data_IF_687433504948
#
_entry.id   IF_687433504948
#
_cell.length_a   1.000
_cell.length_b   1.000
_cell.length_c   1.000
_cell.angle_alpha   90.00
_cell.angle_beta   90.00
_cell.angle_gamma   90.00
#
_symmetry.space_group_name_H-M   'P 1'
#
loop_
_entity.id
_entity.type
_entity.pdbx_description
1 polymer ?
#
# COMPACT_ATOMS: atom_id res chain seq x y z
N UNK A 1 28.02 76.06 58.81
CA UNK A 1 27.80 74.10 58.82
C UNK A 1 27.21 73.55 57.67
N UNK A 2 27.54 72.80 56.77
CA UNK A 2 27.65 72.16 55.88
C UNK A 2 26.87 70.74 56.39
N UNK A 3 25.70 70.39 55.72
CA UNK A 3 25.22 68.67 54.98
C UNK A 3 25.16 68.64 53.96
N UNK A 4 25.70 67.71 53.70
CA UNK A 4 25.62 66.83 53.30
C UNK A 4 25.07 66.33 52.53
N UNK A 5 23.96 65.86 51.23
CA UNK A 5 22.99 65.42 50.90
C UNK A 5 23.76 64.13 49.86
N UNK A 6 23.63 63.00 50.22
CA UNK A 6 24.28 61.70 48.86
C UNK A 6 22.73 61.56 48.42
N UNK A 7 22.69 61.99 47.32
CA UNK A 7 21.88 61.43 46.20
C UNK A 7 22.39 59.71 45.68
N UNK A 8 21.77 58.49 46.24
CA UNK A 8 21.76 57.08 45.25
C UNK A 8 21.30 57.25 44.28
N UNK A 9 21.66 56.85 43.04
CA UNK A 9 21.36 56.67 41.95
C UNK A 9 21.64 55.11 41.88
N UNK A 10 19.97 54.34 41.70
CA UNK A 10 19.95 53.37 41.58
C UNK A 10 19.80 52.54 40.38
N UNK A 11 20.64 52.24 39.87
CA UNK A 11 20.85 51.99 38.19
C UNK A 11 19.72 50.53 38.22
N UNK A 12 18.46 50.49 37.43
CA UNK A 12 17.58 49.05 37.66
C UNK A 12 18.08 48.77 36.05
N UNK A 13 18.75 47.91 36.17
CA UNK A 13 19.22 46.49 35.21
C UNK A 13 17.82 46.13 34.76
N UNK A 14 17.79 46.60 33.34
CA UNK A 14 15.73 45.47 32.89
C UNK A 14 16.53 44.59 32.45
N UNK A 15 17.02 43.26 32.70
CA UNK A 15 16.43 42.49 32.05
C UNK A 15 15.38 41.92 30.52
N UNK A 16 15.59 42.19 29.51
CA UNK A 16 15.18 42.18 28.66
C UNK A 16 14.79 40.50 28.12
N UNK A 17 14.17 39.63 28.80
CA UNK A 17 14.36 38.38 27.79
C UNK A 17 13.24 38.45 27.17
N UNK A 18 14.50 38.41 25.95
CA UNK A 18 14.10 38.18 24.50
C UNK A 18 13.24 36.45 24.90
N UNK A 19 12.27 36.47 24.36
CA UNK A 19 11.51 34.14 24.52
C UNK A 19 11.68 34.73 22.57
N UNK A 20 13.15 33.91 22.47
CA UNK A 20 12.71 33.22 20.97
C UNK A 20 11.57 32.39 21.00
N UNK A 21 10.60 32.80 20.70
CA UNK A 21 9.54 31.73 20.03
C UNK A 21 10.22 31.52 18.72
N UNK A 22 10.71 29.80 18.83
CA UNK A 22 11.04 29.27 17.79
C UNK A 22 9.96 28.99 16.67
N UNK A 23 10.14 29.86 16.10
CA UNK A 23 9.43 29.46 14.67
C UNK A 23 9.75 28.46 14.17
N UNK A 24 9.00 27.48 14.32
CA UNK A 24 9.66 26.59 13.54
C UNK A 24 9.99 26.60 11.90
N UNK A 25 10.99 26.16 11.67
CA UNK A 25 11.56 26.67 10.47
C UNK A 25 10.71 26.34 9.26
N UNK A 26 10.06 27.07 8.22
CA UNK A 26 9.29 26.14 7.49
C UNK A 26 10.55 25.78 6.19
N UNK A 27 10.31 24.35 5.82
CA UNK A 27 11.47 23.43 5.52
C UNK A 27 11.15 23.12 4.40
N UNK A 28 10.15 24.06 3.44
CA UNK A 28 9.19 23.96 2.05
C UNK A 28 8.06 22.83 1.84
N UNK A 29 7.50 22.48 0.90
CA UNK A 29 6.54 22.14 0.72
C UNK A 29 7.01 20.78 0.04
N UNK A 30 6.48 19.62 0.44
CA UNK A 30 6.64 17.98 -0.45
C UNK A 30 5.55 17.80 -1.00
N UNK A 31 5.49 17.47 -2.46
CA UNK A 31 4.44 16.88 -2.83
C UNK A 31 3.65 15.88 -2.99
N UNK A 32 2.62 15.27 -2.51
CA UNK A 32 2.31 14.06 -2.35
C UNK A 32 0.95 13.70 -3.29
N UNK A 33 1.09 13.00 -4.51
CA UNK A 33 0.37 12.48 -5.12
C UNK A 33 0.03 10.92 -4.69
N UNK A 34 -1.42 10.59 -4.52
CA UNK A 34 -2.24 9.80 -3.96
C UNK A 34 -2.90 9.09 -5.21
N UNK A 35 -3.46 7.77 -5.73
CA UNK A 35 -4.27 6.97 -6.79
C UNK A 35 -5.38 7.60 -6.40
N UNK A 36 -6.02 7.14 -5.73
CA UNK A 36 -7.51 7.78 -5.38
C UNK A 36 -7.90 7.24 -4.05
N UNK A 37 -9.17 7.79 -3.82
CA UNK A 37 -9.95 7.96 -2.73
C UNK A 37 -10.66 6.19 -2.88
N UNK A 38 -11.06 5.50 -3.58
CA UNK A 38 -12.10 4.80 -3.79
C UNK A 38 -11.26 3.36 -2.58
N UNK A 39 -10.26 3.22 -2.44
CA UNK A 39 -9.76 2.32 -1.07
C UNK A 39 -9.16 3.34 -0.04
N UNK A 40 -9.82 3.14 0.99
CA UNK A 40 -9.23 3.60 2.21
C UNK A 40 -8.00 3.55 2.59
N UNK A 41 -7.47 3.01 2.14
CA UNK A 41 -5.47 2.73 2.55
C UNK A 41 -5.06 3.92 2.20
N UNK A 42 -5.54 4.50 0.93
CA UNK A 42 -4.91 5.84 0.23
C UNK A 42 -5.44 6.96 0.86
N UNK A 43 -6.44 7.34 1.51
CA UNK A 43 -6.87 8.42 2.36
C UNK A 43 -5.95 8.45 3.86
N UNK A 44 -5.47 7.22 4.40
CA UNK A 44 -4.73 6.84 5.63
C UNK A 44 -3.20 7.10 4.96
N UNK A 45 -2.68 6.39 4.37
CA UNK A 45 -1.57 6.93 3.54
C UNK A 45 -0.98 7.95 3.62
N UNK A 46 -2.34 8.97 3.04
CA UNK A 46 -2.13 10.53 2.56
C UNK A 46 -2.31 11.47 4.14
N UNK A 47 -2.91 10.93 4.93
CA UNK A 47 -3.49 11.54 6.40
C UNK A 47 -1.95 11.27 6.95
N UNK A 48 -1.36 10.08 7.19
CA UNK A 48 -0.51 9.62 8.03
C UNK A 48 1.36 10.40 7.21
N UNK A 49 0.92 10.74 5.87
CA UNK A 49 2.52 11.78 5.52
C UNK A 49 2.20 12.73 5.45
N UNK A 50 0.73 13.82 5.37
CA UNK A 50 0.47 14.91 5.47
C UNK A 50 1.37 15.51 7.42
N UNK A 51 0.59 14.17 8.80
CA UNK A 51 0.92 14.30 9.91
C UNK A 51 2.29 14.42 10.18
N UNK A 52 2.69 13.46 9.44
CA UNK A 52 4.38 13.45 10.11
C UNK A 52 5.25 14.55 8.83
N UNK A 53 5.00 15.05 7.72
CA UNK A 53 6.14 16.10 7.49
C UNK A 53 5.53 17.30 8.22
N UNK A 54 4.10 17.07 8.49
CA UNK A 54 4.32 18.70 9.53
C UNK A 54 4.98 18.29 10.97
N UNK A 55 4.62 17.30 11.29
CA UNK A 55 5.62 17.04 12.74
C UNK A 55 7.22 17.36 12.63
N UNK A 56 7.54 17.51 11.34
CA UNK A 56 9.19 17.84 10.93
C UNK A 56 9.25 19.19 9.89
N UNK A 57 8.40 20.24 10.28
CA UNK A 57 7.87 21.40 9.91
C UNK A 57 7.91 21.55 8.09
N UNK A 58 7.69 20.52 7.34
CA UNK A 58 7.31 20.86 6.17
C UNK A 58 5.60 21.05 5.58
N UNK A 59 5.48 21.53 4.79
CA UNK A 59 4.30 21.86 4.47
C UNK A 59 3.79 20.23 3.17
N UNK A 60 2.47 20.39 3.49
CA UNK A 60 2.34 18.81 2.18
C UNK A 60 0.99 19.47 1.07
N UNK A 61 1.72 19.27 -0.17
CA UNK A 61 0.64 19.13 -1.28
C UNK A 61 0.16 17.80 -1.33
N UNK A 62 -1.53 17.68 -1.01
CA UNK A 62 -1.78 16.49 -1.16
C UNK A 62 -2.94 16.30 -2.00
N UNK A 63 -2.42 15.45 -2.95
CA UNK A 63 -3.69 15.29 -4.05
C UNK A 63 -3.90 14.02 -4.16
N UNK A 64 -5.45 13.52 -4.98
CA UNK A 64 -5.79 12.36 -5.23
C UNK A 64 -6.44 12.48 -6.46
N UNK A 65 -5.55 11.72 -7.09
CA UNK A 65 -5.92 11.81 -8.87
C UNK A 65 -7.07 10.54 -9.52
N UNK A 66 -8.21 9.80 -8.71
CA UNK A 66 -9.32 9.49 -8.73
C UNK A 66 -9.36 8.67 -9.51
N UNK A 67 -7.55 7.83 -10.01
CA UNK A 67 -7.56 6.51 -10.98
C UNK A 67 -7.67 6.92 -12.61
N UNK A 68 -7.32 8.50 -12.60
CA UNK A 68 -7.41 9.02 -13.75
C UNK A 68 -5.86 9.58 -14.01
N UNK A 69 -4.93 8.85 -14.69
CA UNK A 69 -4.39 8.91 -15.57
C UNK A 69 -3.51 10.51 -15.91
N UNK A 70 -4.53 11.45 -16.56
CA UNK A 70 -3.65 12.36 -17.48
C UNK A 70 -4.21 13.29 -16.21
N UNK A 71 -4.89 13.05 -14.99
CA UNK A 71 -5.16 13.87 -13.98
C UNK A 71 -3.99 14.07 -13.12
N UNK A 72 -3.24 12.84 -12.92
CA UNK A 72 -1.99 12.31 -12.25
C UNK A 72 -0.88 13.17 -12.59
N UNK A 73 -1.10 12.80 -13.93
CA UNK A 73 0.37 13.65 -14.53
C UNK A 73 0.22 15.41 -13.95
N UNK A 74 -1.08 16.32 -14.42
CA UNK A 74 -1.41 17.48 -14.27
C UNK A 74 -0.96 17.61 -12.76
N UNK A 75 -1.40 17.26 -12.03
CA UNK A 75 -1.43 16.89 -10.14
C UNK A 75 0.55 17.25 -10.30
N UNK A 76 1.11 16.00 -11.05
CA UNK A 76 2.24 15.77 -10.41
C UNK A 76 3.51 17.58 -11.52
N UNK A 77 2.94 17.92 -12.45
CA UNK A 77 3.58 18.36 -13.23
C UNK A 77 3.48 20.26 -12.82
N UNK A 78 2.28 20.03 -11.69
CA UNK A 78 1.84 21.23 -11.14
C UNK A 78 2.78 21.55 -9.76
N UNK A 79 2.39 20.42 -9.18
CA UNK A 79 3.54 20.11 -8.04
C UNK A 79 4.83 20.63 -8.18
N UNK A 80 5.77 20.41 -9.48
CA UNK A 80 6.77 21.12 -10.05
C UNK A 80 6.66 22.05 -10.31
N UNK A 81 5.91 22.51 -11.03
CA UNK A 81 5.15 24.36 -11.41
C UNK A 81 5.46 24.88 -9.46
N UNK A 82 4.90 24.39 -9.24
CA UNK A 82 5.15 25.39 -7.27
C UNK A 82 6.42 24.87 -6.66
N UNK A 83 7.48 24.45 -7.27
CA UNK A 83 8.86 24.09 -6.88
C UNK A 83 8.77 23.44 -5.69
N UNK A 84 8.05 22.25 -5.55
CA UNK A 84 8.22 21.41 -4.73
C UNK A 84 9.33 20.88 -3.95
N UNK A 85 10.05 20.55 -3.20
CA UNK A 85 11.23 19.89 -2.58
C UNK A 85 11.89 18.43 -2.82
N UNK A 86 10.27 18.00 -2.76
CA UNK A 86 10.24 16.70 -3.05
C UNK A 86 8.80 15.99 -3.50
N UNK A 87 8.66 15.04 -4.63
CA UNK A 87 7.44 14.59 -5.28
C UNK A 87 7.85 13.09 -3.87
N UNK A 88 6.61 12.71 -4.21
CA UNK A 88 6.25 11.79 -3.40
C UNK A 88 4.74 10.54 -4.07
N UNK A 89 5.01 9.70 -4.94
CA UNK A 89 4.50 9.47 -6.08
C UNK A 89 3.35 8.18 -5.73
N UNK A 90 2.18 7.58 -5.49
CA UNK A 90 1.95 6.68 -5.51
C UNK A 90 1.15 6.44 -7.18
N UNK A 91 2.12 5.95 -7.69
CA UNK A 91 1.75 5.94 -9.50
C UNK A 91 0.92 5.23 -10.10
N UNK A 92 -0.55 5.76 -10.60
CA UNK A 92 -1.45 4.80 -11.15
C UNK A 92 -0.99 4.06 -11.89
N UNK A 93 -0.59 4.23 -13.17
CA UNK A 93 0.69 3.81 -14.05
C UNK A 93 1.81 4.01 -14.05
N UNK A 94 2.63 2.94 -13.75
CA UNK A 94 4.20 3.01 -13.31
C UNK A 94 4.42 3.80 -14.40
N UNK A 95 4.56 3.84 -15.62
CA UNK A 95 5.15 3.91 -16.97
C UNK A 95 4.86 6.00 -17.52
N UNK A 96 3.88 6.76 -17.05
CA UNK A 96 3.35 7.55 -17.83
C UNK A 96 3.94 8.77 -17.20
N UNK A 97 4.96 8.41 -16.15
CA UNK A 97 5.19 9.77 -15.68
C UNK A 97 6.83 10.23 -15.83
N UNK A 98 7.69 9.48 -17.10
CA UNK A 98 9.05 9.64 -17.18
C UNK A 98 9.57 11.48 -17.65
N UNK A 99 8.17 12.06 -18.68
CA UNK A 99 8.84 12.91 -18.98
C UNK A 99 8.48 14.27 -17.59
N UNK A 100 7.11 14.25 -16.86
CA UNK A 100 7.11 14.87 -15.75
C UNK A 100 8.23 14.41 -14.66
N UNK A 101 8.75 13.87 -14.60
CA UNK A 101 10.27 13.16 -13.48
C UNK A 101 11.34 13.88 -14.08
N UNK A 102 11.31 13.97 -15.50
CA UNK A 102 12.72 14.83 -16.11
C UNK A 102 12.59 16.50 -15.94
N UNK A 103 11.25 17.02 -15.78
CA UNK A 103 11.20 18.42 -15.49
C UNK A 103 11.40 18.52 -14.08
N UNK A 104 11.03 17.72 -13.00
CA UNK A 104 11.76 17.40 -11.68
C UNK A 104 12.92 17.64 -11.40
N UNK A 105 13.85 16.66 -12.30
CA UNK A 105 15.36 16.31 -11.91
C UNK A 105 15.91 17.64 -12.35
N UNK A 106 15.39 18.19 -13.45
CA UNK A 106 15.97 19.73 -14.12
C UNK A 106 16.20 20.95 -13.24
N UNK A 107 15.24 20.62 -12.17
CA UNK A 107 14.89 21.43 -11.55
C UNK A 107 15.41 21.37 -9.99
N UNK A 108 16.07 19.56 -9.87
CA UNK A 108 16.87 19.66 -8.34
C UNK A 108 15.79 18.80 -7.26
N UNK A 109 14.28 18.71 -8.35
CA UNK A 109 13.13 18.27 -7.28
C UNK A 109 13.59 16.17 -7.19
N UNK A 110 13.85 15.70 -5.80
CA UNK A 110 13.57 14.53 -5.87
C UNK A 110 12.65 13.66 -5.80
N UNK A 111 12.36 12.85 -6.10
CA UNK A 111 11.78 11.78 -6.62
C UNK A 111 11.22 10.33 -5.38
N UNK A 112 10.36 10.25 -4.60
CA UNK A 112 10.15 8.85 -3.96
C UNK A 112 8.99 8.46 -4.89
N UNK A 113 9.76 6.97 -5.03
CA UNK A 113 8.19 6.43 -5.68
C UNK A 113 7.45 5.74 -3.83
N UNK A 114 6.25 5.53 -4.08
CA UNK A 114 5.64 5.63 -2.52
C UNK A 114 4.61 4.21 -2.91
N UNK A 115 4.79 3.42 -2.05
CA UNK A 115 4.30 1.53 -2.29
C UNK A 115 4.15 1.39 -3.92
N UNK A 116 4.01 2.43 -5.06
CA UNK A 116 3.89 1.42 -6.56
C UNK A 116 4.93 1.97 -6.64
N UNK A 117 6.34 1.34 -7.15
CA UNK A 117 7.35 1.56 -8.07
C UNK A 117 7.18 2.13 -9.75
N UNK A 118 7.83 3.50 -9.66
CA UNK A 118 7.67 4.19 -11.23
C UNK A 118 8.52 3.69 -12.24
N UNK A 119 8.32 2.37 -12.77
CA UNK A 119 9.31 2.20 -14.25
C UNK A 119 9.58 3.33 -15.50
N UNK A 120 10.74 2.77 -16.38
CA UNK A 120 10.95 3.93 -17.61
C UNK A 120 11.45 5.30 -16.85
N UNK A 121 12.05 5.05 -16.00
CA UNK A 121 12.60 6.87 -15.50
C UNK A 121 13.85 6.66 -14.69
N UNK A 122 15.23 7.45 -14.97
CA UNK A 122 16.14 7.32 -14.52
C UNK A 122 15.95 8.26 -13.17
N UNK A 123 15.11 9.09 -12.92
CA UNK A 123 14.77 10.22 -12.17
C UNK A 123 14.05 9.71 -10.80
N UNK A 124 13.71 8.62 -10.85
CA UNK A 124 13.23 8.40 -9.65
C UNK A 124 14.16 7.72 -8.40
N UNK A 125 14.16 8.91 -7.47
CA UNK A 125 15.66 7.91 -6.54
C UNK A 125 15.76 7.37 -5.78
N UNK A 126 14.05 7.17 -4.68
CA UNK A 126 14.27 6.12 -4.07
C UNK A 126 13.00 5.04 -3.92
N UNK A 127 12.73 4.20 -3.10
CA UNK A 127 11.52 3.63 -3.33
C UNK A 127 10.77 3.15 -2.01
N UNK A 128 9.44 3.28 -1.75
CA UNK A 128 9.31 2.50 -0.43
C UNK A 128 8.56 2.08 -0.29
N UNK A 129 8.20 0.87 0.49
CA UNK A 129 7.37 -0.22 0.04
C UNK A 129 7.21 -1.06 1.07
N UNK A 130 6.71 -2.08 0.98
CA UNK A 130 6.30 -3.25 1.50
C UNK A 130 7.20 -4.75 0.67
N UNK A 131 7.62 -5.34 1.56
CA UNK A 131 8.04 -6.59 0.73
C UNK A 131 6.99 -7.63 -0.14
N UNK A 132 6.98 -7.04 -1.50
CA UNK A 132 5.69 -7.17 -2.12
C UNK A 132 5.87 -8.83 -2.46
N UNK A 133 6.67 -9.56 -2.42
CA UNK A 133 6.72 -10.83 -2.96
C UNK A 133 6.21 -11.50 -1.78
N UNK A 134 6.71 -11.32 -0.93
CA UNK A 134 6.09 -11.82 0.83
C UNK A 134 4.56 -11.81 1.10
N UNK A 135 3.88 -10.85 0.40
CA UNK A 135 2.82 -10.52 0.53
C UNK A 135 1.74 -11.80 -0.48
N UNK A 136 2.51 -11.58 -1.86
CA UNK A 136 2.04 -12.72 -2.14
C UNK A 136 2.28 -14.15 -1.92
N UNK A 137 3.62 -14.43 -1.20
CA UNK A 137 4.10 -15.97 -0.50
C UNK A 137 2.78 -16.10 0.98
N UNK A 138 2.59 -15.03 1.78
CA UNK A 138 1.48 -15.38 2.54
C UNK A 138 0.16 -15.05 2.05
N UNK A 139 -0.15 -14.61 1.11
CA UNK A 139 -1.38 -14.73 0.62
C UNK A 139 -1.79 -16.46 0.59
N UNK A 140 -0.71 -16.98 -0.30
CA UNK A 140 -0.50 -18.39 -1.10
C UNK A 140 -0.58 -19.59 -0.16
N UNK A 141 0.24 -19.05 1.29
CA UNK A 141 0.63 -19.84 2.35
C UNK A 141 -0.70 -19.91 2.96
N UNK A 142 -1.63 -18.78 3.10
CA UNK A 142 -3.31 -18.82 3.74
C UNK A 142 -3.90 -19.93 3.09
N UNK A 143 -3.95 -19.61 2.14
CA UNK A 143 -4.80 -20.98 0.99
C UNK A 143 -4.42 -22.64 1.47
N UNK A 144 -2.67 -22.41 1.45
CA UNK A 144 -1.83 -23.94 1.73
C UNK A 144 -2.46 -24.54 2.55
N UNK A 145 -2.15 -23.82 3.62
CA UNK A 145 -2.15 -24.16 5.06
C UNK A 145 -3.72 -24.06 5.76
N UNK A 146 -5.09 -23.87 5.08
CA UNK A 146 -6.00 -24.01 5.48
C UNK A 146 -6.43 -25.20 4.56
N UNK A 147 -6.53 -25.13 3.33
CA UNK A 147 -7.16 -26.73 2.84
C UNK A 147 -6.24 -28.07 2.73
N UNK A 148 -5.52 -27.80 3.94
CA UNK A 148 -4.10 -29.02 4.39
C UNK A 148 -3.36 -29.45 3.13
N UNK A 149 -3.00 -28.99 2.51
CA UNK A 149 -1.99 -29.35 1.21
C UNK A 149 -0.83 -29.61 1.70
N UNK A 150 -0.47 -29.25 2.34
CA UNK A 150 1.14 -29.88 2.88
C UNK A 150 1.00 -31.27 4.30
N UNK A 151 -0.25 -31.19 4.29
CA UNK A 151 -0.60 -32.77 4.27
C UNK A 151 -1.47 -33.51 3.60
N UNK A 152 -1.20 -33.90 2.76
CA UNK A 152 -1.19 -34.35 1.58
C UNK A 152 -2.63 -34.24 0.89
N UNK A 153 -3.71 -33.17 1.65
CA UNK A 153 -4.93 -33.34 1.31
C UNK A 153 -5.45 -32.92 -0.46
N UNK A 154 -6.13 -32.59 -0.63
CA UNK A 154 -6.79 -32.67 -2.18
C UNK A 154 -7.23 -33.62 -3.47
N UNK A 155 -7.59 -33.20 -4.57
CA UNK A 155 -7.65 -32.28 -5.42
C UNK A 155 -8.40 -31.22 -4.66
N UNK A 156 -7.96 -29.97 -4.98
CA UNK A 156 -8.82 -28.80 -4.76
C UNK A 156 -9.07 -27.75 -5.98
N UNK A 157 -9.94 -27.30 -6.62
CA UNK A 157 -10.32 -26.35 -6.81
C UNK A 157 -9.93 -24.81 -6.78
N UNK A 158 -9.07 -24.09 -7.53
CA UNK A 158 -8.66 -22.78 -7.38
C UNK A 158 -8.81 -21.78 -8.42
N UNK A 159 -9.17 -20.67 -8.32
CA UNK A 159 -9.17 -19.50 -8.99
C UNK A 159 -7.89 -18.57 -8.77
N UNK A 160 -7.43 -17.83 -9.80
CA UNK A 160 -6.32 -17.13 -9.46
C UNK A 160 -7.04 -15.66 -9.89
N UNK A 161 -6.88 -14.75 -9.09
CA UNK A 161 -6.95 -13.21 -9.51
C UNK A 161 -5.73 -12.43 -9.45
N UNK A 162 -5.31 -11.70 -10.57
CA UNK A 162 -4.09 -10.68 -10.17
C UNK A 162 -4.81 -9.29 -10.09
N UNK A 163 -3.69 -8.62 -9.38
CA UNK A 163 -3.58 -6.99 -9.73
C UNK A 163 -3.88 -5.93 -11.06
N UNK A 164 -3.87 -5.25 -11.04
CA UNK A 164 -3.45 -4.50 -12.05
C UNK A 164 -2.14 -4.36 -12.56
N UNK A 165 -2.79 -4.49 -14.01
CA UNK A 165 -1.25 -4.86 -15.14
C UNK A 165 -0.58 -3.47 -14.69
N UNK A 166 -0.99 -2.31 -14.76
CA UNK A 166 -0.28 -1.43 -14.76
C UNK A 166 0.65 -0.93 -13.84
N UNK A 167 0.54 -1.48 -12.60
CA UNK A 167 0.94 -1.70 -11.48
C UNK A 167 2.23 -2.66 -11.08
N UNK A 168 3.31 -2.54 -10.95
CA UNK A 168 4.20 -3.52 -11.26
C UNK A 168 4.37 -3.93 -9.92
N UNK A 169 3.75 -4.07 -8.95
CA UNK A 169 3.51 -4.74 -7.65
C UNK A 169 2.88 -6.05 -7.69
N UNK A 170 1.52 -5.89 -8.70
CA UNK A 170 1.05 -6.96 -9.00
C UNK A 170 1.80 -8.05 -9.36
N UNK A 171 2.64 -7.89 -10.12
CA UNK A 171 3.28 -9.30 -10.76
C UNK A 171 4.21 -9.57 -9.53
N UNK A 172 4.66 -8.64 -8.98
CA UNK A 172 5.40 -9.89 -7.36
C UNK A 172 4.62 -9.82 -6.42
N UNK A 173 3.45 -10.05 -6.50
CA UNK A 173 2.17 -10.64 -5.38
C UNK A 173 1.84 -11.92 -6.22
N UNK A 174 1.68 -11.89 -7.34
CA UNK A 174 1.37 -13.04 -8.30
C UNK A 174 2.79 -13.87 -8.52
N UNK A 175 4.12 -13.16 -8.12
CA UNK A 175 4.94 -14.29 -8.51
C UNK A 175 5.18 -14.95 -7.28
N UNK A 176 4.97 -14.27 -5.99
CA UNK A 176 5.10 -14.66 -4.58
C UNK A 176 3.98 -15.73 -4.41
N UNK A 177 2.96 -15.39 -5.01
CA UNK A 177 2.25 -16.62 -4.51
C UNK A 177 2.10 -17.70 -5.68
N UNK A 178 2.61 -17.75 -6.54
CA UNK A 178 2.79 -19.19 -7.81
C UNK A 178 4.33 -19.91 -7.21
N UNK A 179 5.14 -18.90 -6.35
CA UNK A 179 6.10 -19.43 -5.75
C UNK A 179 5.57 -20.62 -4.85
N UNK A 180 4.56 -20.56 -3.94
CA UNK A 180 4.23 -21.42 -3.03
C UNK A 180 2.88 -21.79 -3.40
N UNK A 181 1.88 -21.84 -4.92
CA UNK A 181 0.98 -22.87 -5.22
C UNK A 181 1.89 -23.57 -6.37
N UNK A 182 2.81 -23.25 -7.21
CA UNK A 182 2.86 -23.95 -8.13
C UNK A 182 3.40 -25.45 -8.10
N UNK A 183 4.15 -25.73 -6.90
CA UNK A 183 4.46 -27.39 -6.39
C UNK A 183 2.96 -28.31 -6.34
N UNK A 184 1.77 -27.47 -6.00
CA UNK A 184 0.85 -28.00 -5.63
C UNK A 184 -0.40 -28.46 -7.17
N UNK A 185 -0.29 -26.79 -7.93
CA UNK A 185 -0.70 -27.37 -9.12
C UNK A 185 -0.17 -28.12 -10.02
N UNK A 186 1.45 -28.27 -10.51
CA UNK A 186 2.27 -29.08 -11.21
C UNK A 186 1.94 -31.03 -10.68
N UNK A 187 1.28 -30.64 -8.97
CA UNK A 187 0.87 -32.28 -8.55
C UNK A 187 -0.38 -32.26 -8.77
N UNK A 188 -1.01 -31.39 -9.57
CA UNK A 188 -2.55 -31.83 -9.44
C UNK A 188 -3.33 -31.54 -8.03
N UNK A 189 -2.24 -31.76 -6.92
CA UNK A 189 -3.40 -31.01 -5.82
C UNK A 189 -4.20 -29.89 -5.92
N UNK A 190 -3.61 -28.99 -6.69
CA UNK A 190 -4.16 -27.43 -6.87
C UNK A 190 -5.04 -27.39 -8.47
N UNK A 191 -6.25 -27.51 -8.48
CA UNK A 191 -7.10 -27.47 -10.29
C UNK A 191 -7.30 -26.24 -10.92
N UNK A 192 -7.12 -25.40 -11.60
CA UNK A 192 -7.43 -24.31 -12.17
C UNK A 192 -8.24 -24.71 -13.40
N UNK A 193 -9.72 -24.72 -13.03
CA UNK A 193 -10.69 -25.20 -14.27
C UNK A 193 -10.58 -24.46 -14.73
N UNK A 194 -10.54 -23.10 -14.69
CA UNK A 194 -10.57 -22.71 -16.14
C UNK A 194 -9.33 -21.92 -16.59
N UNK A 195 -8.22 -22.90 -16.42
CA UNK A 195 -6.89 -23.11 -16.90
C UNK A 195 -6.13 -21.32 -17.28
N UNK A 196 -6.28 -20.49 -16.60
CA UNK A 196 -6.54 -18.99 -16.51
C UNK A 196 -5.10 -18.77 -15.52
N UNK A 197 -3.73 -19.08 -16.56
CA UNK A 197 -2.72 -18.72 -15.34
C UNK A 197 -1.92 -17.67 -16.04
N UNK A 198 -1.09 -16.77 -15.61
CA UNK A 198 -0.12 -15.76 -15.81
C UNK A 198 -1.29 -14.29 -15.75
N UNK A 199 -0.20 -13.47 -15.54
CA UNK A 199 -0.68 -11.72 -15.41
C UNK A 199 -1.78 -11.56 -16.59
N UNK A 200 -1.44 -11.56 -17.48
CA UNK A 200 -2.46 -11.12 -18.60
C UNK A 200 -3.61 -11.62 -19.25
N UNK A 201 -3.84 -12.94 -18.32
CA UNK A 201 -5.43 -13.95 -17.59
C UNK A 201 -6.06 -13.50 -16.93
N UNK A 202 -5.20 -13.11 -15.56
CA UNK A 202 -5.93 -13.31 -14.27
C UNK A 202 -5.85 -11.55 -13.75
N UNK A 203 -5.36 -10.56 -14.48
CA UNK A 203 -4.91 -9.51 -13.89
C UNK A 203 -6.21 -8.46 -13.89
N UNK A 204 -6.10 -8.02 -13.22
CA UNK A 204 -7.91 -7.36 -12.58
C UNK A 204 -7.43 -5.58 -12.76
N UNK A 205 -7.90 -5.16 -13.85
CA UNK A 205 -7.01 -3.55 -14.28
C UNK A 205 -7.87 -2.63 -13.12
N UNK A 206 -7.00 -1.33 -13.08
CA UNK A 206 -7.57 -0.98 -11.84
C UNK A 206 -7.67 -1.06 -10.52
N UNK A 207 -7.26 -2.23 -10.13
CA UNK A 207 -7.76 -3.01 -8.84
C UNK A 207 -9.08 -2.84 -8.72
N UNK A 208 -10.07 -2.75 -9.35
CA UNK A 208 -11.61 -2.64 -9.43
C UNK A 208 -12.34 -3.79 -9.19
N UNK A 209 -13.17 -4.05 -7.57
CA UNK A 209 -13.55 -4.85 -7.51
C UNK A 209 -15.13 -5.29 -8.77
N UNK A 210 -15.37 -4.62 -9.23
CA UNK A 210 -16.46 -4.71 -9.99
C UNK A 210 -15.78 -5.45 -11.27
N UNK A 211 -14.91 -5.21 -11.51
CA UNK A 211 -14.52 -6.47 -12.77
C UNK A 211 -13.72 -7.48 -12.04
N UNK A 212 -13.57 -7.80 -10.92
CA UNK A 212 -13.12 -8.95 -10.21
C UNK A 212 -14.33 -9.91 -9.82
N UNK A 213 -15.38 -8.54 -9.33
CA UNK A 213 -16.87 -9.83 -9.94
C UNK A 213 -17.22 -10.44 -10.94
N UNK A 214 -17.45 -9.08 -12.03
CA UNK A 214 -17.76 -10.03 -13.48
C UNK A 214 -17.38 -11.16 -14.45
N UNK A 215 -15.76 -10.85 -13.37
CA UNK A 215 -14.75 -12.21 -13.81
C UNK A 215 -15.34 -13.42 -13.34
N UNK A 216 -15.65 -13.52 -11.79
CA UNK A 216 -15.65 -14.39 -10.99
C UNK A 216 -17.51 -14.96 -11.64
N UNK A 217 -18.07 -14.37 -11.78
CA UNK A 217 -18.97 -14.34 -12.68
C UNK A 217 -19.46 -15.11 -13.47
N UNK A 218 -18.63 -15.17 -14.36
CA UNK A 218 -18.29 -15.66 -15.59
C UNK A 218 -17.12 -16.76 -15.22
N UNK A 219 -16.50 -17.35 -14.66
CA UNK A 219 -15.79 -18.40 -14.08
C UNK A 219 -16.65 -19.65 -13.95
N UNK A 220 -17.82 -18.97 -12.70
CA UNK A 220 -18.85 -19.57 -11.81
C UNK A 220 -19.54 -20.25 -12.95
N UNK A 221 -20.26 -19.49 -13.68
CA UNK A 221 -20.96 -19.88 -15.07
C UNK A 221 -20.31 -20.97 -15.99
N UNK A 222 -19.48 -20.65 -16.22
CA UNK A 222 -18.38 -21.64 -17.27
C UNK A 222 -17.97 -22.93 -16.98
N UNK A 223 -17.58 -23.05 -15.34
CA UNK A 223 -16.58 -24.13 -15.19
C UNK A 223 -17.22 -24.45 -13.91
N UNK A 224 -17.93 -24.12 -12.71
CA UNK A 224 -18.40 -24.31 -11.70
C UNK A 224 -20.16 -25.33 -11.55
N UNK A 225 -20.73 -25.19 -12.98
CA UNK A 225 -22.18 -25.67 -12.94
C UNK A 225 -22.31 -27.01 -12.53
N UNK A 226 -21.37 -27.79 -12.45
CA UNK A 226 -20.77 -29.08 -11.51
C UNK A 226 -20.11 -29.22 -10.47
N UNK A 227 -19.51 -28.67 -10.31
CA UNK A 227 -18.12 -28.59 -9.56
C UNK A 227 -18.07 -27.19 -8.30
N UNK A 228 -17.43 -27.32 -7.41
CA UNK A 228 -17.19 -26.61 -6.23
C UNK A 228 -15.89 -25.18 -6.69
N UNK A 229 -15.79 -24.15 -6.14
CA UNK A 229 -14.63 -23.63 -5.60
C UNK A 229 -14.25 -23.73 -4.80
N UNK A 230 -12.73 -24.66 -4.61
CA UNK A 230 -12.67 -24.79 -3.05
C UNK A 230 -11.50 -23.48 -2.44
N UNK A 231 -11.10 -22.77 -3.19
CA UNK A 231 -9.84 -21.27 -2.99
C UNK A 231 -10.51 -20.63 -3.81
N UNK A 232 -9.67 -19.36 -3.82
CA UNK A 232 -9.40 -18.22 -4.85
C UNK A 232 -8.49 -17.43 -3.91
N UNK A 233 -7.36 -17.45 -4.73
CA UNK A 233 -5.95 -16.10 -4.65
C UNK A 233 -6.68 -14.79 -5.49
N UNK A 234 -7.03 -13.97 -4.38
CA UNK A 234 -7.12 -12.69 -4.44
C UNK A 234 -6.42 -11.92 -3.71
N UNK A 235 -5.61 -10.92 -4.33
CA UNK A 235 -4.61 -9.82 -4.19
C UNK A 235 -4.74 -8.66 -3.58
N UNK A 236 -5.85 -8.36 -3.55
CA UNK A 236 -6.78 -7.19 -3.02
C UNK A 236 -7.91 -7.36 -2.49
N UNK A 237 -8.32 -6.87 -1.08
CA UNK A 237 -9.49 -6.70 -0.42
C UNK A 237 -10.94 -6.47 -1.08
N UNK A 238 -10.28 -5.07 -2.33
CA UNK A 238 -11.82 -4.68 -2.40
C UNK A 238 -11.91 -5.63 -3.64
N UNK A 239 -11.06 -6.69 -4.10
CA UNK A 239 -11.11 -7.77 -5.17
C UNK A 239 -12.06 -8.64 -4.86
N UNK A 240 -11.93 -9.27 -3.12
CA UNK A 240 -12.17 -10.49 -2.59
C UNK A 240 -13.70 -9.92 -2.49
N UNK A 241 -14.01 -8.67 -1.75
CA UNK A 241 -15.19 -8.31 -1.87
C UNK A 241 -16.07 -8.27 -2.59
N UNK A 242 -15.84 -7.94 -4.05
CA UNK A 242 -16.71 -8.45 -5.43
C UNK A 242 -16.76 -10.13 -5.57
N UNK A 243 -15.59 -10.45 -5.37
CA UNK A 243 -15.75 -12.12 -5.50
C UNK A 243 -16.39 -12.85 -4.83
N UNK A 244 -16.54 -12.40 -3.12
CA UNK A 244 -17.55 -13.03 -2.39
C UNK A 244 -18.65 -12.48 -2.79
N UNK A 245 -19.16 -10.96 -3.47
CA UNK A 245 -20.63 -11.12 -3.99
C UNK A 245 -21.14 -12.40 -5.20
N UNK A 246 -19.74 -12.82 -5.61
CA UNK A 246 -20.15 -13.53 -6.79
C UNK A 246 -20.77 -15.24 -6.25
N UNK A 247 -19.67 -15.70 -5.44
CA UNK A 247 -19.88 -17.15 -5.23
C UNK A 247 -20.94 -16.97 -4.22
N UNK A 248 -21.63 -15.90 -3.30
CA UNK A 248 -22.98 -15.74 -2.78
C UNK A 248 -23.96 -16.17 -3.41
N UNK A 249 -23.58 -15.24 -4.57
CA UNK A 249 -25.05 -15.26 -5.85
C UNK A 249 -25.07 -16.30 -6.13
N UNK A 250 -24.56 -17.79 -6.03
CA UNK A 250 -24.81 -18.68 -6.54
C UNK A 250 -24.95 -20.06 -5.34
N UNK A 251 -25.26 -19.49 -3.97
CA UNK A 251 -25.35 -20.25 -3.22
C UNK A 251 -24.23 -20.72 -2.31
N UNK A 252 -23.18 -20.41 -2.09
CA UNK A 252 -22.01 -20.10 -1.51
C UNK A 252 -22.20 -19.61 0.20
N UNK A 253 -21.87 -20.17 1.08
CA UNK A 253 -21.71 -19.70 2.46
C UNK A 253 -22.76 -20.79 3.15
N UNK A 254 -23.34 -21.41 2.93
CA UNK A 254 -24.10 -22.30 3.42
C UNK A 254 -23.89 -23.17 3.57
N UNK A 255 -24.32 -24.22 4.69
CA UNK A 255 -23.49 -25.79 5.30
C UNK A 255 -23.16 -27.08 4.60
N UNK A 256 -24.15 -26.30 3.08
CA UNK A 256 -24.37 -27.43 1.84
C UNK A 256 -22.68 -26.86 1.23
N UNK A 257 -22.71 -26.18 0.86
CA UNK A 257 -21.73 -25.47 0.09
C UNK A 257 -21.13 -24.20 1.03
N UNK A 258 -19.74 -24.63 1.54
CA UNK A 258 -19.43 -23.48 2.36
C UNK A 258 -18.09 -22.37 1.73
N UNK A 259 -18.34 -21.22 2.25
CA UNK A 259 -17.40 -20.30 1.80
C UNK A 259 -16.10 -20.72 1.04
N UNK A 260 -15.19 -20.51 0.19
CA UNK A 260 -14.12 -21.02 -0.70
C UNK A 260 -13.39 -20.14 0.37
N UNK A 261 -11.37 -20.34 0.49
CA UNK A 261 -10.67 -20.24 0.88
C UNK A 261 -10.25 -19.07 -0.35
N UNK A 262 -10.79 -17.64 0.87
CA UNK A 262 -10.32 -16.57 -0.10
C UNK A 262 -9.34 -15.74 -0.01
N UNK A 263 -8.53 -15.34 0.06
CA UNK A 263 -7.16 -14.05 0.19
C UNK A 263 -7.54 -13.07 0.17
N UNK A 264 -6.70 -11.81 0.95
CA UNK A 264 -6.39 -10.26 0.32
C UNK A 264 -5.64 -9.83 0.71
N UNK A 265 -5.47 -8.47 0.89
CA UNK A 265 -4.79 -7.45 1.06
C UNK A 265 -4.92 -6.20 1.12
N UNK A 266 -4.35 -5.85 2.34
CA UNK A 266 -4.85 -4.37 2.83
C UNK A 266 -5.50 -4.29 4.18
N UNK A 267 -6.24 -5.19 4.29
CA UNK A 267 -6.92 -5.44 5.68
C UNK A 267 -7.89 -4.20 6.05
N UNK A 268 -8.72 -4.04 5.06
CA UNK A 268 -9.86 -2.82 5.06
C UNK A 268 -10.94 -3.61 6.07
N UNK A 269 -11.32 -2.50 6.22
CA UNK A 269 -12.69 -2.70 7.55
C UNK A 269 -13.85 -3.55 6.79
N UNK A 270 -14.51 -3.19 5.26
CA UNK A 270 -15.24 -4.58 5.35
C UNK A 270 -14.73 -6.14 4.80
N UNK A 271 -13.47 -6.12 4.90
CA UNK A 271 -12.87 -7.28 4.42
C UNK A 271 -12.31 -7.94 6.25
N UNK A 272 -11.78 -7.25 6.91
CA UNK A 272 -11.94 -8.11 8.41
C UNK A 272 -13.33 -7.85 9.00
N UNK A 273 -14.49 -7.37 8.72
CA UNK A 273 -15.67 -7.56 8.99
C UNK A 273 -16.37 -8.88 8.12
N UNK A 274 -15.69 -9.48 6.92
CA UNK A 274 -15.64 -10.31 5.94
C UNK A 274 -15.37 -11.34 6.75
N UNK A 275 -13.79 -11.79 7.52
CA UNK A 275 -12.98 -12.67 7.84
C UNK A 275 -13.66 -12.89 9.07
N UNK A 276 -14.01 -11.74 9.96
CA UNK A 276 -14.74 -11.91 11.36
C UNK A 276 -16.20 -13.13 10.90
N UNK A 277 -16.93 -13.10 9.47
CA UNK A 277 -18.18 -13.69 9.52
C UNK A 277 -17.53 -15.00 8.87
N UNK A 278 -16.62 -15.10 8.80
CA UNK A 278 -16.13 -16.36 7.75
C UNK A 278 -16.55 -16.37 6.14
N UNK A 279 -16.96 -15.25 5.71
CA UNK A 279 -17.06 -15.05 3.99
C UNK A 279 -15.11 -14.68 3.69
N UNK A 280 -14.63 -14.12 4.25
CA UNK A 280 -13.34 -14.55 3.73
C UNK A 280 -12.36 -14.95 4.50
N UNK A 281 -11.04 -15.48 4.30
CA UNK A 281 -9.90 -16.22 5.31
C UNK A 281 -9.46 -15.65 5.37
N UNK A 282 -8.56 -14.61 4.71
CA UNK A 282 -6.99 -13.72 5.10
C UNK A 282 -7.19 -12.57 4.80
N UNK A 283 -6.40 -11.97 4.82
CA UNK A 283 -6.16 -10.88 4.61
C UNK A 283 -4.78 -10.10 5.01
N UNK A 284 -3.66 -9.53 3.67
CA UNK A 284 -2.16 -9.43 3.99
C UNK A 284 -2.09 -7.91 4.68
N UNK A 285 -2.08 -7.40 5.95
CA UNK A 285 -2.01 -6.19 6.58
C UNK A 285 -0.44 -5.46 6.38
N UNK A 286 -0.88 -4.08 5.75
CA UNK A 286 0.72 -3.47 5.50
C UNK A 286 0.06 -2.18 6.25
N UNK A 287 0.85 -1.62 7.42
CA UNK A 287 0.74 -0.65 7.98
C UNK A 287 1.11 0.78 7.40
N UNK A 288 0.27 1.35 6.88
CA UNK A 288 0.08 3.14 6.43
C UNK A 288 1.03 3.64 6.95
N UNK A 289 0.79 3.79 8.77
CA UNK A 289 1.04 4.52 9.33
C UNK A 289 2.94 4.67 9.42
N UNK A 290 3.21 3.01 9.06
CA UNK A 290 4.98 2.69 9.31
C UNK A 290 5.61 3.25 7.79
N UNK A 291 4.50 3.42 6.79
CA UNK A 291 5.09 3.83 5.17
C UNK A 291 5.58 4.81 5.65
N UNK A 292 4.48 5.46 5.78
CA UNK A 292 4.08 6.93 5.67
C UNK A 292 5.51 7.62 6.74
N UNK A 293 6.12 7.10 7.82
CA UNK A 293 7.01 7.35 8.36
C UNK A 293 8.26 7.33 8.10
N UNK A 294 8.75 6.40 7.53
CA UNK A 294 9.74 5.69 6.97
C UNK A 294 9.90 6.78 5.78
N UNK A 295 8.73 7.25 5.28
CA UNK A 295 8.92 7.57 3.52
C UNK A 295 9.46 9.26 4.10
N UNK A 296 8.75 9.99 5.36
CA UNK A 296 8.78 10.79 5.53
C UNK A 296 10.73 11.12 6.08
N UNK A 297 11.04 10.07 7.02
CA UNK A 297 11.98 10.11 7.49
C UNK A 297 13.53 9.90 6.56
N UNK A 298 13.22 9.12 5.39
CA UNK A 298 13.80 9.27 4.57
C UNK A 298 13.80 11.01 3.78
N UNK A 299 12.82 11.33 3.78
CA UNK A 299 12.98 12.36 3.30
C UNK A 299 13.97 13.64 3.89
N UNK A 300 13.43 13.44 4.96
CA UNK A 300 14.27 14.55 6.02
C UNK A 300 15.79 14.67 6.02
N UNK A 301 15.71 12.98 6.01
CA UNK A 301 17.75 12.90 5.58
C UNK A 301 18.36 13.47 4.77
N UNK A 302 17.36 12.97 3.20
CA UNK A 302 17.92 13.22 1.72
C UNK A 302 17.81 14.89 1.78
N UNK A 303 17.18 15.83 2.53
CA UNK A 303 16.31 16.89 2.21
C UNK A 303 18.08 17.86 3.56
N UNK A 304 18.18 16.91 4.00
CA UNK A 304 19.17 17.17 5.35
C UNK A 304 20.90 17.36 5.17
N UNK A 305 20.76 16.38 3.85
CA UNK A 305 22.03 16.12 2.81
C UNK A 305 22.57 14.52 3.58
N UNK A 306 21.93 14.20 4.13
CA UNK A 306 22.15 13.06 4.93
C UNK A 306 21.59 11.68 4.22
N UNK A 307 22.62 10.35 4.26
CA UNK A 307 21.92 9.19 3.73
C UNK A 307 20.82 8.22 4.05
N UNK A 308 19.57 8.38 3.84
CA UNK A 308 18.79 7.53 3.99
C UNK A 308 18.77 5.89 4.12
N UNK A 309 17.97 5.88 4.96
CA UNK A 309 18.18 4.28 5.62
C UNK A 309 17.36 3.68 4.00
N UNK A 310 18.26 2.72 4.14
CA UNK A 310 17.76 1.49 2.59
C UNK A 310 18.11 0.44 2.92
N UNK A 311 17.32 -1.03 2.81
CA UNK A 311 17.50 -2.20 3.22
C UNK A 311 17.28 -2.97 1.90
N UNK A 312 17.12 -2.23 0.71
CA UNK A 312 16.85 -3.12 -0.46
C UNK A 312 17.55 -2.45 -2.20
N UNK A 313 19.04 -2.96 -2.25
CA UNK A 313 19.40 -2.64 -3.08
C UNK A 313 19.73 -3.32 -4.74
N UNK A 314 18.54 -4.22 -4.80
CA UNK A 314 18.33 -5.24 -5.84
C UNK A 314 17.25 -5.83 -6.33
N UNK A 315 16.53 -5.57 -5.78
CA UNK A 315 15.37 -6.35 -6.11
C UNK A 315 14.40 -5.50 -7.09
N UNK A 316 14.19 -4.01 -6.63
CA UNK A 316 13.23 -3.25 -7.63
C UNK A 316 13.59 -2.77 -8.68
N UNK A 317 14.11 -3.51 -9.91
CA UNK A 317 14.40 -2.79 -11.44
C UNK A 317 13.36 -2.22 -11.98
N UNK A 318 13.37 -0.93 -12.06
CA UNK A 318 12.68 -0.29 -12.72
C UNK A 318 12.57 0.03 -14.41
N UNK A 319 13.31 -0.80 -14.97
CA UNK A 319 13.44 -1.18 -16.60
C UNK A 319 14.79 -0.17 -17.16
N UNK A 320 15.34 0.30 -15.78
CA UNK A 320 16.45 1.81 -16.39
C UNK A 320 17.35 1.49 -15.27
N UNK A 321 16.87 1.13 -14.00
CA UNK A 321 17.93 1.25 -13.13
C UNK A 321 17.53 0.26 -11.65
N UNK A 322 18.08 -0.19 -11.31
CA UNK A 322 18.22 -0.47 -9.49
C UNK A 322 17.32 0.77 -8.84
N UNK A 323 16.19 0.93 -8.10
CA UNK A 323 16.01 2.03 -7.10
C UNK A 323 16.30 1.83 -5.61
N UNK A 324 17.44 2.35 -5.58
CA UNK A 324 17.32 2.21 -4.04
C UNK A 324 15.88 2.12 -2.79
N UNK A 325 15.65 0.86 -2.40
CA UNK A 325 14.41 0.39 -1.46
C UNK A 325 14.36 0.49 -0.14
N UNK A 326 13.38 1.29 0.43
CA UNK A 326 13.24 0.42 1.60
C UNK A 326 11.84 -0.04 1.88
N UNK A 327 11.69 -1.47 2.19
CA UNK A 327 10.97 -2.41 2.41
C UNK A 327 10.70 -2.73 3.73
N UNK A 328 9.33 -2.69 3.73
CA UNK A 328 8.72 -2.69 5.33
C UNK A 328 7.92 -4.40 5.10
N UNK A 329 7.73 -5.12 6.36
CA UNK A 329 7.18 -6.39 6.40
C UNK A 329 5.77 -6.41 6.41
N UNK A 330 5.12 -6.99 5.40
CA UNK A 330 3.39 -7.12 5.54
C UNK A 330 3.38 -8.53 6.56
N UNK A 331 1.81 -8.37 7.27
CA UNK A 331 1.74 -9.35 7.89
C UNK A 331 0.26 -9.82 7.59
N UNK A 332 0.96 -11.38 7.66
CA UNK A 332 -1.14 -12.38 7.43
C UNK A 332 -1.77 -12.00 8.73
N UNK A 333 -3.25 -12.11 7.89
CA UNK A 333 -4.35 -11.82 9.51
C UNK A 333 -5.33 -12.45 8.79
N UNK A 334 -5.63 -12.90 10.05
CA UNK A 334 -7.11 -14.43 9.83
C UNK A 334 -8.00 -13.64 11.25
N UNK A 335 -8.92 -15.11 11.28
CA UNK A 335 -9.83 -14.68 12.77
C UNK A 335 -9.35 -14.77 13.80
N UNK A 336 -8.11 -15.29 13.89
CA UNK A 336 -7.07 -15.96 15.10
C UNK A 336 -5.95 -14.59 15.62
N UNK A 337 -6.38 -13.46 14.78
CA UNK A 337 -5.38 -12.90 14.90
C UNK A 337 -5.34 -11.45 14.54
N UNK A 338 -6.07 -11.00 14.41
CA UNK A 338 -6.78 -9.65 13.72
C UNK A 338 -6.83 -8.71 15.00
N UNK A 339 -7.11 -9.19 16.48
CA UNK A 339 -7.32 -8.36 17.12
C UNK A 339 -5.72 -8.01 17.78
N UNK A 340 -4.66 -8.82 18.12
CA UNK A 340 -3.67 -8.14 18.25
C UNK A 340 -3.02 -7.29 16.92
N UNK A 341 -3.15 -7.98 15.86
CA UNK A 341 -2.25 -7.12 14.45
C UNK A 341 -3.65 -5.67 14.28
N UNK A 342 -4.27 -5.86 14.55
CA UNK A 342 -4.95 -4.39 13.95
C UNK A 342 -5.55 -3.69 14.96
N UNK A 343 -6.48 -3.86 16.24
CA UNK A 343 -7.11 -3.24 17.53
C UNK A 343 -5.58 -2.81 18.73
N UNK A 344 -5.24 -4.04 18.98
CA UNK A 344 -3.90 -3.77 20.22
C UNK A 344 -3.25 -2.80 19.72
N UNK A 345 -2.42 -3.27 18.27
CA UNK A 345 -1.60 -1.79 17.71
C UNK A 345 -2.35 -0.39 17.47
N UNK A 346 -3.41 -0.15 17.61
CA UNK A 346 -3.88 0.90 17.54
C UNK A 346 -4.29 0.96 16.07
N UNK A 347 -4.14 0.44 15.30
CA UNK A 347 -4.69 0.96 14.00
C UNK A 347 -6.08 1.23 13.80
N UNK A 348 -7.07 -0.29 14.45
CA UNK A 348 -8.49 0.25 14.31
C UNK A 348 -9.04 0.25 15.27
N UNK A 349 -10.27 1.19 15.77
CA UNK A 349 -11.07 1.13 17.11
C UNK A 349 -11.47 -0.18 16.59
N UNK A 350 -11.84 -1.17 17.63
CA UNK A 350 -12.99 -2.11 17.58
C UNK A 350 -14.07 -1.81 17.43
N UNK A 351 -14.74 -0.76 17.49
CA UNK A 351 -15.99 -0.40 16.99
C UNK A 351 -15.71 -0.09 15.42
N UNK A 352 -14.86 -0.24 14.72
CA UNK A 352 -15.06 -0.02 13.56
C UNK A 352 -15.32 -1.06 12.63
N UNK A 353 -14.59 -2.59 13.43
CA UNK A 353 -15.04 -3.62 12.88
C UNK A 353 -16.19 -4.52 13.39
N UNK A 354 -16.39 -4.31 14.66
CA UNK A 354 -18.03 -4.86 15.33
C UNK A 354 -18.62 -3.88 15.19
#
# INVERSE_FOLDING_TARGET
MLRHHFIRLGLAAGAALFALAAHAQDKGTVGVSMPTKSSARWIDDGNNMVKYLKDRGYKADLQYAEDDIPNQLAQVENMITKKVKVLVIAAIDGTTLSNALQKAADQGIKVVAYDRLIRGSKNVDYYTTFDNFQVGVLQAGSIVDKLGLKQGKGPFNIELFGGSPDDNNAFFFYDGAMSVLKPYLDSGKLVVRSKQLGMQKVGTLRWDGAVAQARMDNLLSAYYGNARVDAVLSPYDGLSIGIISSVKGVGYGTPKQPMPVISGQDAEVPSVKAILRGDQYSTVFKDTRDLAKVTVELIDDVLSGKQPKINDTKTYNNGIKVVPSYLLKPVSVDASNWKPVLIDSGYYKESQIK
#
